data_IF_328269853542
#
_entry.id   IF_328269853542
#
_cell.length_a   1.000
_cell.length_b   1.000
_cell.length_c   1.000
_cell.angle_alpha   90.00
_cell.angle_beta   90.00
_cell.angle_gamma   90.00
#
_symmetry.space_group_name_H-M   'P 1'
#
loop_
_entity.id
_entity.type
_entity.pdbx_description
1 polymer ?
#
# COMPACT_ATOMS: atom_id res chain seq x y z
N UNK A 1 20.71 14.34 35.28
CA UNK A 1 20.88 15.35 34.40
C UNK A 1 20.06 14.56 33.41
N UNK A 2 18.81 14.32 33.16
CA UNK A 2 18.01 13.84 31.83
C UNK A 2 18.13 14.34 31.09
N UNK A 3 18.94 13.96 29.51
CA UNK A 3 18.79 14.35 28.53
C UNK A 3 17.22 14.61 28.09
N UNK A 4 16.77 15.60 27.35
CA UNK A 4 15.96 16.26 26.85
C UNK A 4 15.06 15.20 25.90
N UNK A 5 14.17 14.41 26.19
CA UNK A 5 13.45 13.08 25.62
C UNK A 5 13.61 14.01 23.87
N UNK A 6 14.03 13.36 22.41
CA UNK A 6 13.44 13.91 21.44
C UNK A 6 12.40 13.92 20.81
N UNK A 7 12.40 15.07 20.24
CA UNK A 7 10.87 15.55 20.59
C UNK A 7 10.44 14.60 19.11
N UNK A 8 8.89 14.47 18.93
CA UNK A 8 8.89 13.87 18.10
C UNK A 8 8.92 13.52 16.47
N UNK A 9 9.09 14.97 15.91
CA UNK A 9 9.52 14.88 14.58
C UNK A 9 11.24 14.36 14.46
N UNK A 10 11.92 14.81 15.58
CA UNK A 10 13.33 13.79 15.33
C UNK A 10 13.09 12.49 15.51
N UNK A 11 12.51 12.11 16.61
CA UNK A 11 12.30 10.32 16.31
C UNK A 11 11.82 10.17 14.94
N UNK A 12 10.81 10.56 14.43
CA UNK A 12 10.27 10.09 13.25
C UNK A 12 11.04 10.41 12.33
N UNK A 13 12.24 11.42 12.23
CA UNK A 13 13.16 11.53 11.28
C UNK A 13 14.32 10.19 10.96
N UNK A 14 14.54 10.12 12.55
CA UNK A 14 15.63 8.83 13.24
C UNK A 14 15.19 7.49 12.49
N UNK A 15 13.54 7.38 12.45
CA UNK A 15 13.05 5.89 11.93
C UNK A 15 12.82 6.16 10.05
N UNK A 16 12.68 7.14 9.82
CA UNK A 16 12.77 7.49 8.26
C UNK A 16 14.12 7.01 7.75
N UNK A 17 15.28 7.53 8.00
CA UNK A 17 16.79 7.46 7.91
C UNK A 17 17.23 5.88 7.97
N UNK A 18 16.39 5.38 9.22
CA UNK A 18 16.92 3.83 9.53
C UNK A 18 16.17 2.90 8.34
N UNK A 19 14.69 3.38 7.96
CA UNK A 19 14.10 2.67 6.91
C UNK A 19 14.74 2.70 5.49
N UNK A 20 14.87 4.48 4.84
CA UNK A 20 15.77 4.73 3.91
C UNK A 20 17.01 3.91 3.78
N UNK A 21 17.97 3.47 4.61
CA UNK A 21 19.38 2.92 4.43
C UNK A 21 18.99 1.78 4.35
N UNK A 22 17.88 0.70 4.28
CA UNK A 22 17.09 -0.59 4.55
C UNK A 22 15.85 -0.58 3.71
N UNK A 23 15.76 -0.95 2.10
CA UNK A 23 15.01 -1.25 1.65
C UNK A 23 14.34 -2.49 1.78
N UNK A 24 13.21 -2.23 1.34
CA UNK A 24 12.37 -3.78 2.12
C UNK A 24 11.46 -3.42 3.85
N UNK A 25 12.29 -2.57 4.11
CA UNK A 25 12.42 -2.78 5.61
C UNK A 25 10.42 -2.31 6.47
N UNK A 26 10.35 -2.87 6.94
CA UNK A 26 8.51 -2.66 8.01
C UNK A 26 8.79 -1.10 8.96
N UNK A 27 8.00 -0.26 9.25
CA UNK A 27 7.80 0.37 10.24
C UNK A 27 8.05 -0.07 11.34
N UNK A 28 7.41 -1.18 11.88
CA UNK A 28 7.49 -2.13 13.14
C UNK A 28 8.90 -2.40 12.91
N UNK A 29 9.56 -2.99 12.07
CA UNK A 29 10.92 -2.95 11.97
C UNK A 29 12.24 -2.29 12.60
N UNK A 30 11.68 -1.16 12.02
CA UNK A 30 12.57 0.18 12.80
C UNK A 30 11.85 0.60 14.19
N UNK A 31 10.80 0.65 14.38
CA UNK A 31 10.12 0.83 15.96
C UNK A 31 11.05 -0.54 17.02
N UNK A 32 11.02 -1.50 16.25
CA UNK A 32 12.11 -2.41 17.19
C UNK A 32 13.42 -2.08 17.80
N UNK A 33 13.90 -1.83 16.13
CA UNK A 33 15.40 -1.73 16.33
C UNK A 33 16.06 -0.54 17.22
N UNK A 34 14.95 0.55 17.25
CA UNK A 34 15.59 2.32 17.58
C UNK A 34 14.81 2.12 18.95
N UNK A 35 15.01 2.83 19.94
CA UNK A 35 14.72 3.24 20.84
C UNK A 35 13.66 4.76 21.55
N UNK A 36 12.40 4.32 20.44
CA UNK A 36 11.44 5.57 19.76
C UNK A 36 10.05 5.09 20.59
N UNK A 37 9.72 6.22 20.29
CA UNK A 37 8.08 6.30 21.00
C UNK A 37 7.17 4.97 20.36
N UNK A 38 6.37 4.42 20.89
CA UNK A 38 5.22 3.41 20.21
C UNK A 38 4.11 4.10 19.74
N UNK A 39 4.06 5.45 20.29
CA UNK A 39 3.20 6.21 20.23
C UNK A 39 3.20 6.91 19.01
N UNK A 40 4.35 7.48 18.29
CA UNK A 40 4.91 7.74 17.40
C UNK A 40 4.05 7.85 16.03
N UNK A 41 3.57 8.82 15.09
CA UNK A 41 2.86 8.78 13.97
C UNK A 41 3.22 7.83 12.77
N UNK A 42 2.54 6.81 12.09
CA UNK A 42 3.15 6.11 10.74
C UNK A 42 3.51 7.51 9.88
N UNK A 43 2.22 8.17 9.59
CA UNK A 43 2.03 9.58 9.21
C UNK A 43 3.62 10.71 8.88
N UNK A 44 4.08 10.95 9.87
CA UNK A 44 5.24 11.80 10.40
C UNK A 44 6.56 10.77 9.55
N UNK A 45 6.77 9.55 9.96
CA UNK A 45 8.00 8.91 9.97
C UNK A 45 7.69 8.87 7.97
N UNK A 46 6.73 8.70 7.49
CA UNK A 46 6.49 8.44 6.04
C UNK A 46 6.98 9.81 5.47
N UNK A 47 6.25 10.79 6.17
CA UNK A 47 7.11 12.02 5.37
C UNK A 47 8.22 12.22 5.73
N UNK A 48 9.25 12.56 6.32
CA UNK A 48 10.57 12.18 6.16
C UNK A 48 11.00 11.25 5.36
N UNK A 49 10.43 10.02 5.44
CA UNK A 49 11.33 8.55 4.31
C UNK A 49 10.67 9.49 2.79
N UNK A 50 9.62 10.07 2.58
CA UNK A 50 9.59 10.94 1.45
C UNK A 50 10.41 12.02 1.04
N UNK A 51 10.38 12.81 1.84
CA UNK A 51 11.69 13.83 1.85
C UNK A 51 13.08 13.08 1.53
N UNK A 52 13.72 12.48 2.60
CA UNK A 52 14.85 11.58 2.08
C UNK A 52 14.93 11.02 0.34
N UNK A 53 13.67 9.69 0.51
CA UNK A 53 13.90 9.89 -1.38
C UNK A 53 13.65 10.69 -2.11
N UNK A 54 12.92 12.00 -2.15
CA UNK A 54 12.88 13.08 -3.58
C UNK A 54 14.79 13.89 -2.99
N UNK A 55 15.07 13.85 -1.52
CA UNK A 55 16.48 14.17 -1.65
C UNK A 55 17.45 13.88 -2.37
N UNK A 56 17.63 12.31 -2.14
CA UNK A 56 18.65 11.54 -2.71
C UNK A 56 18.43 10.76 -4.08
N UNK A 57 16.89 10.53 -4.44
CA UNK A 57 16.77 10.32 -6.28
C UNK A 57 16.88 10.92 -7.20
N UNK A 58 15.86 12.37 -6.53
CA UNK A 58 15.63 13.03 -6.79
C UNK A 58 13.88 13.49 -7.26
N UNK A 59 13.03 14.67 -7.47
CA UNK A 59 11.23 14.59 -7.19
C UNK A 59 10.86 13.93 -8.68
N UNK A 60 11.50 13.83 -9.84
CA UNK A 60 10.93 13.31 -10.35
C UNK A 60 10.94 12.00 -10.66
N UNK A 61 12.42 11.18 -10.28
CA UNK A 61 12.43 9.65 -9.81
C UNK A 61 11.19 9.42 -8.92
N UNK A 62 10.84 9.78 -8.37
CA UNK A 62 9.67 9.53 -7.00
C UNK A 62 8.69 9.72 -7.69
N UNK A 63 8.15 10.94 -8.49
CA UNK A 63 6.96 10.87 -9.18
C UNK A 63 6.77 9.97 -10.14
N UNK A 64 7.77 9.21 -10.70
CA UNK A 64 7.39 8.13 -11.88
C UNK A 64 7.09 7.18 -10.92
N UNK A 65 7.96 6.82 -9.73
CA UNK A 65 7.49 5.25 -8.83
C UNK A 65 6.38 5.58 -8.75
N UNK A 66 5.51 6.77 -8.21
CA UNK A 66 3.92 6.72 -7.86
C UNK A 66 3.27 6.68 -9.38
N UNK A 67 3.85 6.95 -10.37
CA UNK A 67 3.05 6.44 -12.18
C UNK A 67 2.79 5.31 -11.88
N UNK A 68 4.09 4.76 -11.84
CA UNK A 68 4.30 3.27 -12.05
C UNK A 68 3.31 2.36 -11.41
N UNK A 69 3.33 2.87 -9.86
CA UNK A 69 2.86 2.12 -8.91
C UNK A 69 1.02 2.52 -9.44
N UNK A 70 0.81 3.45 -9.70
CA UNK A 70 -0.51 3.78 -10.40
C UNK A 70 -1.57 2.67 -11.35
N UNK A 71 0.11 2.80 -12.29
CA UNK A 71 -0.02 1.96 -13.74
C UNK A 71 -0.66 0.44 -13.32
N UNK A 72 0.22 -0.05 -12.52
CA UNK A 72 0.42 -1.40 -12.33
C UNK A 72 -0.62 -1.59 -11.54
N UNK A 73 -1.16 -0.83 -10.09
CA UNK A 73 -2.35 -1.23 -9.60
C UNK A 73 -3.90 -1.13 -10.83
N UNK A 74 -3.80 -0.21 -11.51
CA UNK A 74 -4.41 0.19 -12.35
C UNK A 74 -4.98 -1.24 -13.52
N UNK A 75 -3.59 -1.77 -13.90
CA UNK A 75 -4.15 -2.86 -15.10
C UNK A 75 -4.79 -4.42 -14.35
N UNK A 76 -3.88 -4.52 -12.97
CA UNK A 76 -4.57 -5.54 -12.13
C UNK A 76 -6.35 -5.08 -11.92
N UNK A 77 -6.32 -3.84 -11.42
CA UNK A 77 -8.39 -3.91 -11.53
C UNK A 77 -8.13 -3.51 -12.38
N UNK A 78 -8.34 -3.64 -13.60
CA UNK A 78 -9.34 -3.12 -14.75
C UNK A 78 -9.64 -4.90 -15.42
N UNK A 79 -8.20 -5.82 -14.88
CA UNK A 79 -8.31 -6.90 -15.51
C UNK A 79 -9.51 -8.18 -14.39
N UNK A 80 -9.57 -7.53 -13.08
CA UNK A 80 -10.39 -8.22 -12.20
C UNK A 80 -11.98 -7.48 -12.78
N UNK A 81 -11.94 -6.18 -12.92
CA UNK A 81 -13.39 -5.83 -13.27
C UNK A 81 -14.01 -6.27 -14.54
N UNK A 82 -13.26 -6.43 -15.10
CA UNK A 82 -13.61 -7.07 -16.53
C UNK A 82 -13.86 -8.59 -16.44
N UNK A 83 -12.96 -9.18 -15.87
CA UNK A 83 -13.50 -11.02 -15.52
C UNK A 83 -14.02 -11.66 -14.70
N UNK A 84 -14.33 -10.81 -13.77
CA UNK A 84 -15.13 -10.91 -12.42
C UNK A 84 -17.04 -10.54 -12.97
N UNK A 85 -17.69 -11.49 -12.38
CA UNK A 85 -19.08 -11.23 -12.40
C UNK A 85 -19.48 -9.89 -11.40
N UNK A 86 -19.58 -8.67 -11.80
CA UNK A 86 -20.10 -7.55 -10.73
C UNK A 86 -18.88 -7.59 -9.66
N UNK A 87 -17.72 -7.32 -10.17
CA UNK A 87 -16.99 -7.65 -8.48
C UNK A 87 -16.65 -6.06 -8.42
N UNK A 88 -16.82 -5.53 -7.06
CA UNK A 88 -16.10 -3.94 -6.12
C UNK A 88 -14.72 -4.35 -6.18
N UNK A 89 -14.15 -3.74 -7.26
CA UNK A 89 -12.14 -3.40 -6.62
C UNK A 89 -12.29 -2.12 -6.42
N UNK A 90 -11.66 -2.32 -5.11
CA UNK A 90 -10.53 -1.24 -4.66
C UNK A 90 -9.60 -1.14 -4.36
N UNK A 91 -8.65 0.32 -4.70
CA UNK A 91 -7.01 0.27 -4.17
C UNK A 91 -7.49 0.83 -2.96
N UNK A 92 -5.97 -0.09 -1.97
CA UNK A 92 -6.02 0.62 -0.57
C UNK A 92 -4.98 0.61 -0.40
N UNK A 93 -4.71 1.41 1.02
CA UNK A 93 -3.17 0.99 1.91
C UNK A 93 -2.21 2.06 1.41
N UNK A 94 -1.00 2.15 1.46
CA UNK A 94 0.01 3.43 1.53
C UNK A 94 -0.07 4.43 0.40
N UNK A 95 -0.11 3.37 -0.64
CA UNK A 95 -0.07 4.28 -2.22
C UNK A 95 -1.10 5.54 -2.00
N UNK A 96 -2.16 5.30 -1.60
CA UNK A 96 -3.47 6.49 -1.44
C UNK A 96 -2.96 7.67 -0.36
N UNK A 97 -2.23 7.37 0.56
CA UNK A 97 -1.70 8.26 2.08
C UNK A 97 -0.42 9.01 1.42
N UNK A 98 -0.58 9.30 0.05
CA UNK A 98 1.04 9.94 -0.39
C UNK A 98 2.14 9.57 0.19
N UNK A 99 2.81 8.25 0.26
CA UNK A 99 4.16 7.93 1.36
C UNK A 99 4.22 6.43 0.62
N UNK A 100 4.57 6.75 -0.72
CA UNK A 100 5.10 5.64 -1.47
C UNK A 100 6.07 5.35 -1.83
N UNK A 101 7.07 4.06 -1.07
CA UNK A 101 8.41 3.88 -1.40
C UNK A 101 8.12 2.60 -1.94
N UNK A 102 9.05 2.13 -2.80
CA UNK A 102 10.13 1.43 -3.62
C UNK A 102 9.32 -0.44 -2.59
N UNK A 103 9.81 -0.24 -1.22
CA UNK A 103 9.01 -1.29 -0.31
C UNK A 103 7.84 -1.23 0.58
N UNK A 104 6.99 -0.78 -0.41
CA UNK A 104 5.44 -0.53 -0.19
C UNK A 104 4.92 -1.75 -1.13
N UNK A 105 3.74 -2.18 -0.37
CA UNK A 105 2.80 -2.86 -1.09
C UNK A 105 1.65 -2.57 -1.83
N UNK A 106 1.52 -2.77 -2.84
CA UNK A 106 0.11 -2.26 -3.88
C UNK A 106 -1.15 -3.23 -3.04
N UNK A 107 -2.03 -2.46 -2.37
CA UNK A 107 -3.17 -3.84 -2.18
C UNK A 107 -4.32 -3.05 -2.71
N UNK A 108 -5.06 -4.22 -3.24
CA UNK A 108 -6.12 -4.24 -4.20
C UNK A 108 -6.97 -5.09 -3.20
N UNK A 109 -7.95 -4.54 -3.05
CA UNK A 109 -9.09 -5.07 -2.60
C UNK A 109 -10.40 -5.66 -3.70
N UNK A 110 -10.74 -6.82 -3.62
CA UNK A 110 -11.86 -7.53 -4.74
C UNK A 110 -13.06 -8.44 -3.66
N UNK A 111 -14.11 -7.96 -3.63
CA UNK A 111 -15.17 -8.73 -3.43
C UNK A 111 -15.57 -10.08 -4.16
N UNK A 112 -14.87 -10.89 -4.24
CA UNK A 112 -15.04 -12.01 -4.93
C UNK A 112 -14.63 -13.23 -4.91
N UNK A 113 -14.50 -14.13 -4.91
CA UNK A 113 -14.05 -15.76 -4.51
C UNK A 113 -12.68 -15.95 -4.81
N UNK A 114 -12.17 -16.25 -3.93
CA UNK A 114 -10.40 -16.40 -3.59
C UNK A 114 -9.88 -17.29 -5.15
N UNK A 115 -10.51 -18.33 -5.29
CA UNK A 115 -10.56 -19.39 -6.69
C UNK A 115 -10.29 -18.34 -8.32
N UNK A 116 -12.07 -17.58 -8.21
CA UNK A 116 -12.26 -16.77 -9.35
C UNK A 116 -10.77 -15.43 -9.10
N UNK A 117 -10.57 -14.88 -8.17
CA UNK A 117 -9.22 -13.82 -8.53
C UNK A 117 -8.14 -14.57 -8.96
N UNK A 118 -7.81 -15.67 -8.44
CA UNK A 118 -6.63 -16.64 -8.89
C UNK A 118 -6.11 -16.60 -10.36
N UNK A 119 -7.48 -17.22 -10.93
CA UNK A 119 -7.58 -17.66 -12.09
C UNK A 119 -6.86 -16.46 -13.23
N UNK A 120 -7.92 -15.37 -12.74
CA UNK A 120 -7.29 -14.26 -13.44
C UNK A 120 -5.94 -13.51 -13.05
N UNK A 121 -5.41 -13.62 -11.88
CA UNK A 121 -3.61 -13.34 -11.26
C UNK A 121 -2.95 -14.06 -12.45
N UNK A 122 -3.72 -15.44 -12.85
CA UNK A 122 -2.63 -16.67 -13.27
C UNK A 122 -2.85 -15.58 -14.93
N UNK A 123 -3.77 -15.72 -15.29
CA UNK A 123 -3.80 -14.68 -17.31
C UNK A 123 -2.92 -13.68 -16.68
N UNK A 124 -2.71 -12.74 -15.76
CA UNK A 124 -1.69 -11.84 -16.07
C UNK A 124 -0.37 -12.25 -15.43
N UNK A 125 0.23 -13.57 -15.45
CA UNK A 125 1.73 -14.10 -15.47
C UNK A 125 1.94 -13.70 -13.73
N UNK A 126 1.01 -13.35 -12.89
CA UNK A 126 1.28 -13.37 -11.32
C UNK A 126 1.69 -15.26 -11.29
N UNK A 127 2.50 -15.08 -10.33
CA UNK A 127 2.74 -16.40 -9.60
C UNK A 127 2.42 -16.27 -8.23
N UNK A 128 1.25 -15.96 -7.62
CA UNK A 128 0.75 -15.26 -6.22
C UNK A 128 0.65 -16.45 -5.36
N UNK A 129 1.48 -16.70 -4.08
CA UNK A 129 1.00 -17.06 -3.07
C UNK A 129 -0.08 -16.47 -1.98
N UNK A 130 -0.73 -17.78 -1.23
CA UNK A 130 -1.67 -17.55 -1.16
C UNK A 130 -0.97 -16.89 0.84
N UNK A 131 -1.69 -15.78 1.51
CA UNK A 131 -1.88 -15.72 2.90
C UNK A 131 -3.63 -15.62 3.25
N UNK A 132 -3.71 -16.27 4.66
CA UNK A 132 -4.92 -15.65 5.13
C UNK A 132 -4.72 -14.23 6.35
N UNK A 133 -5.10 -13.13 5.78
CA UNK A 133 -5.22 -11.94 6.29
C UNK A 133 -6.79 -11.99 7.49
N UNK A 134 -6.55 -11.53 8.51
CA UNK A 134 -7.51 -11.07 9.77
C UNK A 134 -7.96 -9.90 9.59
N UNK A 135 -8.84 -9.59 9.11
CA UNK A 135 -9.74 -8.48 8.65
C UNK A 135 -11.03 -7.95 9.99
N UNK A 136 -11.43 -7.00 9.59
CA UNK A 136 -12.65 -6.78 10.35
C UNK A 136 -14.49 -7.11 10.21
N UNK A 137 -13.68 -7.76 8.74
CA UNK A 137 -15.08 -8.75 8.03
C UNK A 137 -14.96 -10.32 8.06
N UNK A 138 -13.68 -10.77 8.93
CA UNK A 138 -13.00 -11.54 9.31
C UNK A 138 -11.77 -12.17 8.45
N UNK A 139 -11.56 -13.70 8.37
CA UNK A 139 -10.58 -13.88 7.77
C UNK A 139 -11.05 -14.06 6.12
N UNK A 140 -9.84 -13.50 5.74
CA UNK A 140 -9.82 -13.14 3.81
C UNK A 140 -8.46 -13.87 3.39
N UNK A 141 -8.62 -14.21 2.42
CA UNK A 141 -7.59 -15.15 1.62
C UNK A 141 -6.24 -13.37 0.85
N UNK A 142 -5.89 -13.50 0.71
CA UNK A 142 -4.68 -12.35 0.58
C UNK A 142 -3.83 -12.66 -1.10
N UNK A 143 -3.77 -12.92 -2.42
CA UNK A 143 -3.24 -13.35 -3.07
C UNK A 143 -1.30 -12.18 -3.06
N UNK A 144 -0.49 -13.13 -2.83
CA UNK A 144 0.77 -11.87 -3.07
C UNK A 144 1.62 -12.28 -3.96
N UNK A 145 1.97 -11.40 -4.97
CA UNK A 145 3.13 -11.21 -5.66
C UNK A 145 4.22 -10.39 -5.45
N UNK A 146 5.10 -11.03 -4.60
CA UNK A 146 6.32 -10.17 -4.19
C UNK A 146 7.90 -10.38 -5.26
N UNK A 147 7.68 -11.04 -6.37
CA UNK A 147 9.01 -11.48 -6.72
C UNK A 147 9.44 -10.10 -7.89
N UNK A 148 8.61 -9.21 -8.28
CA UNK A 148 9.40 -7.96 -8.97
C UNK A 148 8.74 -7.05 -8.31
N UNK A 149 9.44 -5.44 -7.40
CA UNK A 149 9.09 -4.38 -7.69
C UNK A 149 7.73 -3.74 -8.17
N UNK A 150 6.89 -3.50 -8.17
CA UNK A 150 6.24 -3.34 -6.63
C UNK A 150 5.16 -4.43 -6.27
N UNK A 151 5.57 -4.79 -4.76
CA UNK A 151 5.21 -6.09 -4.29
C UNK A 151 3.49 -5.70 -4.53
N UNK A 152 2.66 -6.36 -5.07
CA UNK A 152 1.44 -6.80 -5.36
C UNK A 152 0.34 -7.91 -4.04
N UNK A 153 -0.16 -6.88 -3.61
CA UNK A 153 -1.39 -8.28 -2.70
C UNK A 153 -2.79 -7.83 -3.02
N UNK A 154 -3.68 -8.94 -3.36
CA UNK A 154 -4.89 -9.10 -3.84
C UNK A 154 -5.57 -9.60 -2.64
N UNK A 155 -6.26 -8.77 -2.18
CA UNK A 155 -7.05 -9.27 -0.61
C UNK A 155 -9.02 -9.73 -1.19
N UNK A 156 -9.06 -11.13 -1.24
CA UNK A 156 -10.39 -11.73 -1.30
C UNK A 156 -11.14 -11.24 -0.16
N UNK A 157 -12.15 -10.59 -0.48
CA UNK A 157 -12.91 -9.96 0.32
C UNK A 157 -14.69 -10.97 -0.21
N UNK A 158 -14.90 -11.84 1.21
CA UNK A 158 -16.09 -12.32 0.96
C UNK A 158 -17.44 -11.44 0.10
N UNK A 159 -18.14 -11.63 -0.90
CA UNK A 159 -19.28 -11.07 -1.67
C UNK A 159 -20.15 -10.17 -0.36
N UNK A 160 -20.73 -11.13 0.55
CA UNK A 160 -21.67 -10.97 1.58
C UNK A 160 -21.43 -9.11 2.23
N UNK A 161 -19.83 -9.01 2.37
CA UNK A 161 -19.03 -7.64 3.12
C UNK A 161 -19.23 -6.61 1.97
N UNK A 162 -19.38 -6.37 0.78
CA UNK A 162 -19.53 -5.45 -0.23
C UNK A 162 -20.33 -4.31 1.00
N UNK A 163 -21.55 -4.08 1.06
CA UNK A 163 -21.41 -3.37 1.62
C UNK A 163 -20.37 -1.67 3.00
N UNK A 164 -19.32 -2.98 2.96
CA UNK A 164 -18.12 -2.01 3.87
C UNK A 164 -17.02 -1.97 2.34
N UNK A 165 -17.29 -2.39 0.96
CA UNK A 165 -16.45 -2.20 0.25
C UNK A 165 -15.72 -0.41 0.16
N UNK A 166 -16.32 1.12 0.81
CA UNK A 166 -15.50 2.06 0.90
C UNK A 166 -15.11 1.80 1.98
N UNK A 167 -15.16 1.11 3.45
CA UNK A 167 -14.55 1.35 4.21
C UNK A 167 -13.19 0.75 4.58
N UNK A 168 -12.24 0.84 5.47
CA UNK A 168 -11.03 0.50 5.67
C UNK A 168 -11.20 -1.05 6.47
N UNK A 169 -10.26 -1.93 5.71
CA UNK A 169 -10.18 -3.51 6.25
C UNK A 169 -9.47 -3.47 7.82
N UNK A 170 -9.09 -2.11 8.26
CA UNK A 170 -8.12 -2.38 9.00
C UNK A 170 -8.73 -1.69 10.23
N UNK A 171 -8.55 -1.99 10.91
CA UNK A 171 -9.17 -1.12 12.89
C UNK A 171 -8.15 -0.02 12.30
N UNK A 172 -8.87 1.30 12.55
CA UNK A 172 -8.49 2.45 12.77
C UNK A 172 -7.70 3.26 11.34
N UNK A 173 -8.11 2.12 10.10
CA UNK A 173 -7.88 2.94 9.35
C UNK A 173 -8.88 4.08 8.54
N UNK A 174 -7.81 5.49 8.40
CA UNK A 174 -8.97 6.82 8.12
C UNK A 174 -8.93 7.04 6.57
N UNK A 175 -7.59 6.50 5.89
CA UNK A 175 -7.87 6.34 4.07
C UNK A 175 -9.18 5.63 3.56
N UNK A 176 -10.16 6.57 2.67
CA UNK A 176 -10.73 5.66 2.09
C UNK A 176 -10.66 5.18 0.88
N UNK A 177 -10.85 3.60 0.72
CA UNK A 177 -10.32 3.08 -0.43
C UNK A 177 -10.83 3.45 -1.92
N UNK A 178 -10.48 3.51 -2.53
CA UNK A 178 -10.48 4.44 -4.05
C UNK A 178 -10.98 3.68 -5.11
N UNK A 179 -11.95 3.25 -5.62
CA UNK A 179 -12.52 2.68 -6.92
C UNK A 179 -12.00 2.74 -8.22
N UNK A 180 -11.84 1.97 -9.22
CA UNK A 180 -11.15 2.27 -10.56
C UNK A 180 -11.00 3.34 -11.64
N UNK A 181 -12.27 4.51 -11.59
CA UNK A 181 -12.22 5.61 -11.56
C UNK A 181 -11.18 6.42 -11.38
N UNK A 182 -11.60 6.30 -9.67
CA UNK A 182 -10.89 7.36 -9.21
C UNK A 182 -9.23 7.12 -9.45
N UNK A 183 -8.95 5.88 -8.94
CA UNK A 183 -7.49 5.50 -9.94
C UNK A 183 -7.25 6.06 -11.02
N UNK A 184 -8.15 5.44 -11.87
CA UNK A 184 -7.52 6.46 -13.06
C UNK A 184 -7.21 8.01 -13.00
N UNK A 185 -8.52 8.72 -12.19
CA UNK A 185 -8.10 10.31 -11.86
C UNK A 185 -6.42 10.22 -11.66
N UNK A 186 -6.18 9.85 -10.47
CA UNK A 186 -5.01 10.24 -9.52
C UNK A 186 -3.69 9.70 -10.53
N UNK A 187 -3.84 8.77 -11.33
CA UNK A 187 -2.80 8.27 -12.61
C UNK A 187 -2.79 9.39 -13.61
N UNK A 188 -3.62 9.86 -13.94
CA UNK A 188 -3.76 10.97 -14.21
C UNK A 188 -2.72 12.57 -14.20
N UNK A 189 -3.30 12.60 -12.65
CA UNK A 189 -2.98 13.75 -11.97
C UNK A 189 -1.45 13.99 -11.85
N UNK A 190 -0.99 12.32 -11.46
CA UNK A 190 0.46 12.17 -10.97
C UNK A 190 1.24 12.10 -12.54
N UNK A 191 0.54 12.21 -13.47
CA UNK A 191 1.74 12.49 -14.74
C UNK A 191 1.58 13.78 -15.35
N UNK A 192 0.77 14.32 -14.99
CA UNK A 192 0.85 15.93 -15.31
C UNK A 192 1.50 16.61 -14.54
N UNK A 193 1.64 16.52 -13.14
CA UNK A 193 3.25 16.70 -12.25
C UNK A 193 4.60 16.39 -12.20
N UNK A 194 4.61 15.78 -13.40
CA UNK A 194 5.90 15.29 -14.15
C UNK A 194 6.19 16.47 -14.98
#
# INVERSE_FOLDING_TARGET
MLSPSPDSSSQAAQLADWMHRRPGSTLRAAKQALPVDSSLSPAEVFQHLEILERQHDGPAVVQQRYIDAYEAALGVMEALDESLLRPEVRLSGRLLQGHWNQSAEIRIRVHAAAEEVRLVLDHLAFDPRSETMSTRVGPCTAWIDDRSPPMMRVICVPPPARELANESLVAGGTTAPLDLNQVRRRCLEHRRAL
#
